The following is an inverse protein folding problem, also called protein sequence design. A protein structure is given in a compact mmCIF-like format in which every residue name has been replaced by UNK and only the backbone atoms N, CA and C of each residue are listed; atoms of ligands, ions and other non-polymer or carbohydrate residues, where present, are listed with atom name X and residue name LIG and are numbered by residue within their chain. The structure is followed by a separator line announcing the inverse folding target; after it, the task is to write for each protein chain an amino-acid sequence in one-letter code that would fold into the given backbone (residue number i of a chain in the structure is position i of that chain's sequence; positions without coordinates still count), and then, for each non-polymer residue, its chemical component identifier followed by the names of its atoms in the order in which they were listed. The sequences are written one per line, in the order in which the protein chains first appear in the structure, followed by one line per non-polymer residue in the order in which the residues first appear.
data_IF_208690058952
#
_entry.id   IF_208690058952
#
_cell.length_a   1.000
_cell.length_b   1.000
_cell.length_c   1.000
_cell.angle_alpha   90.00
_cell.angle_beta   90.00
_cell.angle_gamma   90.00
#
_symmetry.space_group_name_H-M   'P 1'
#
loop_
_entity.id
_entity.type
_entity.pdbx_description
1 polymer ?
#
# COMPACT_ATOMS: atom_id res chain seq x y z
N UNK A 1 27.69 -0.38 -31.14
CA UNK A 1 28.38 -1.48 -30.54
C UNK A 1 28.94 -1.24 -29.16
N UNK A 2 28.10 -0.91 -28.07
CA UNK A 2 28.54 -0.80 -26.93
C UNK A 2 27.72 -1.45 -26.12
N UNK A 3 28.05 -2.87 -25.63
CA UNK A 3 27.52 -3.59 -24.33
C UNK A 3 27.46 -2.90 -22.45
N UNK A 4 26.11 -2.99 -22.81
CA UNK A 4 26.33 -2.36 -21.08
C UNK A 4 26.21 -3.72 -20.20
N UNK A 5 26.79 -3.80 -19.37
CA UNK A 5 26.73 -5.29 -18.19
C UNK A 5 25.41 -4.89 -17.63
N UNK A 6 24.70 -5.36 -17.53
CA UNK A 6 23.46 -5.36 -16.14
C UNK A 6 24.49 -6.24 -14.91
N UNK A 7 24.56 -5.29 -13.86
CA UNK A 7 25.17 -5.92 -12.26
C UNK A 7 24.09 -6.27 -11.60
N UNK A 8 23.56 -7.53 -11.52
CA UNK A 8 23.17 -8.38 -10.49
C UNK A 8 23.80 -7.82 -9.43
N UNK A 9 22.74 -6.72 -8.37
CA UNK A 9 23.27 -6.48 -6.77
C UNK A 9 22.39 -7.65 -6.12
N UNK A 10 22.84 -8.98 -5.86
CA UNK A 10 22.57 -9.94 -5.15
C UNK A 10 22.57 -9.21 -3.76
N UNK A 11 21.22 -8.60 -2.92
CA UNK A 11 21.30 -8.74 -1.40
C UNK A 11 21.54 -10.36 -0.45
N UNK A 12 23.04 -10.41 -0.01
CA UNK A 12 23.03 -10.82 0.30
C UNK A 12 22.11 -10.55 2.05
N UNK A 13 21.32 -11.35 2.09
CA UNK A 13 20.74 -11.63 3.44
C UNK A 13 21.50 -12.76 4.41
N UNK A 14 22.05 -11.82 4.90
CA UNK A 14 23.12 -12.52 6.19
C UNK A 14 22.24 -13.27 7.47
N UNK A 15 22.11 -14.75 6.93
CA UNK A 15 21.64 -15.57 7.85
C UNK A 15 22.83 -15.46 9.23
N UNK A 16 22.50 -15.02 10.39
CA UNK A 16 23.09 -15.37 11.48
C UNK A 16 22.67 -16.96 12.09
N UNK A 17 24.19 -17.42 11.95
CA UNK A 17 23.66 -19.15 12.13
C UNK A 17 23.89 -18.52 13.91
N UNK A 18 23.13 -19.62 14.16
CA UNK A 18 23.62 -19.73 15.88
C UNK A 18 24.12 -20.98 15.65
N UNK A 19 25.56 -20.95 16.13
CA UNK A 19 25.86 -22.84 16.67
C UNK A 19 25.15 -23.21 17.85
N UNK A 20 24.71 -23.96 17.44
CA UNK A 20 24.14 -25.12 18.64
C UNK A 20 24.88 -25.84 18.86
N UNK A 21 25.70 -25.67 20.61
CA UNK A 21 26.46 -26.70 20.80
C UNK A 21 25.72 -27.79 21.56
N UNK A 22 26.49 -28.83 21.31
CA UNK A 22 25.60 -30.07 21.47
C UNK A 22 26.68 -30.50 22.74
N UNK A 23 26.20 -30.47 24.08
CA UNK A 23 26.41 -30.83 25.19
C UNK A 23 25.77 -32.38 25.22
N UNK A 24 26.42 -33.15 25.70
CA UNK A 24 26.07 -34.44 25.66
C UNK A 24 25.36 -34.31 26.96
N UNK A 25 24.17 -34.50 27.13
CA UNK A 25 22.73 -35.08 28.63
C UNK A 25 23.55 -36.06 29.48
N UNK A 26 23.87 -36.12 30.18
CA UNK A 26 23.90 -37.57 31.27
C UNK A 26 22.60 -37.76 31.92
N UNK A 27 21.91 -38.43 31.44
CA UNK A 27 21.28 -39.17 31.74
C UNK A 27 20.96 -39.30 33.42
N UNK A 28 20.21 -38.13 34.02
CA UNK A 28 19.58 -38.81 35.46
C UNK A 28 18.39 -38.93 35.57
N UNK A 29 18.24 -40.01 36.15
CA UNK A 29 16.83 -40.80 36.95
C UNK A 29 16.53 -39.75 36.96
N UNK A 30 15.35 -39.21 36.41
CA UNK A 30 14.34 -38.03 37.02
C UNK A 30 13.07 -39.23 37.26
N UNK A 31 12.97 -39.25 38.50
CA UNK A 31 11.80 -39.94 39.62
C UNK A 31 10.48 -39.47 39.06
N UNK A 32 9.06 -40.14 39.19
CA UNK A 32 7.92 -39.84 38.54
C UNK A 32 7.60 -38.16 38.61
N UNK A 33 7.63 -37.13 37.21
CA UNK A 33 7.58 -35.82 37.86
C UNK A 33 5.95 -35.71 37.64
N UNK A 34 5.49 -34.90 38.83
CA UNK A 34 4.20 -34.49 39.08
C UNK A 34 3.62 -33.93 37.56
N UNK A 35 2.59 -34.52 37.01
CA UNK A 35 2.06 -34.20 35.92
C UNK A 35 1.72 -32.72 35.96
N UNK A 36 1.90 -31.61 35.48
CA UNK A 36 1.25 -30.89 35.81
C UNK A 36 -0.26 -30.79 34.95
N UNK A 37 -0.95 -30.14 36.21
CA UNK A 37 -2.54 -30.34 35.46
C UNK A 37 -2.71 -29.81 33.95
N UNK A 38 -2.94 -30.15 33.25
CA UNK A 38 -3.14 -30.35 31.96
C UNK A 38 -4.00 -29.14 32.05
N UNK A 39 -3.84 -27.81 31.60
CA UNK A 39 -4.64 -26.53 31.50
C UNK A 39 -5.37 -26.46 30.46
N UNK A 40 -6.53 -27.15 30.77
CA UNK A 40 -7.55 -26.68 29.82
C UNK A 40 -7.59 -25.49 29.05
N UNK A 41 -7.30 -25.59 27.88
CA UNK A 41 -7.28 -24.00 27.06
C UNK A 41 -8.35 -23.40 27.45
N UNK A 42 -8.77 -22.05 27.81
CA UNK A 42 -9.56 -21.02 28.40
C UNK A 42 -10.40 -21.17 26.97
N UNK A 43 -12.22 -21.28 27.28
CA UNK A 43 -13.20 -21.83 26.46
C UNK A 43 -13.02 -19.98 25.36
N UNK A 44 -13.03 -20.28 24.08
CA UNK A 44 -12.92 -19.17 23.26
C UNK A 44 -14.11 -18.38 22.93
N UNK A 45 -13.78 -17.21 22.99
CA UNK A 45 -14.93 -16.20 23.13
C UNK A 45 -15.79 -16.58 22.11
N UNK A 46 -17.23 -16.77 22.45
CA UNK A 46 -18.13 -17.19 22.12
C UNK A 46 -18.82 -16.02 21.11
N UNK A 47 -18.51 -15.01 21.67
CA UNK A 47 -19.31 -13.59 20.98
C UNK A 47 -18.14 -12.71 19.86
N UNK A 48 -18.98 -12.56 18.76
CA UNK A 48 -18.32 -11.40 17.76
C UNK A 48 -17.58 -10.35 18.43
N UNK A 49 -16.29 -10.17 18.29
CA UNK A 49 -15.50 -8.76 18.46
C UNK A 49 -14.95 -7.99 16.99
N UNK A 50 -15.87 -6.55 17.24
CA UNK A 50 -15.68 -5.85 15.71
C UNK A 50 -13.89 -4.50 15.70
N UNK A 51 -13.57 -4.42 15.40
CA UNK A 51 -12.55 -3.55 15.73
C UNK A 51 -13.27 -2.54 14.31
N UNK A 52 -12.56 -1.16 14.28
CA UNK A 52 -12.57 -0.05 12.84
C UNK A 52 -11.26 0.68 13.14
N UNK A 53 -10.12 0.52 12.13
CA UNK A 53 -9.24 1.46 12.43
C UNK A 53 -8.93 2.40 11.08
N UNK A 54 -9.37 3.58 11.22
CA UNK A 54 -8.93 4.55 10.46
C UNK A 54 -8.15 4.87 10.40
N UNK A 55 -6.60 4.89 9.30
CA UNK A 55 -5.76 5.32 9.78
C UNK A 55 -4.86 5.95 8.15
N UNK A 56 -4.15 6.65 8.17
CA UNK A 56 -3.51 7.42 7.38
C UNK A 56 -1.89 6.34 6.77
N UNK A 57 -2.02 5.96 5.42
CA UNK A 57 -1.00 5.57 4.95
C UNK A 57 -0.45 6.96 4.05
N UNK A 58 1.55 6.75 4.60
CA UNK A 58 2.03 7.58 4.02
C UNK A 58 2.98 7.02 2.76
N UNK A 59 2.82 6.66 1.81
CA UNK A 59 3.63 6.01 0.83
C UNK A 59 4.71 6.65 -0.06
N UNK A 60 6.04 6.01 -0.25
CA UNK A 60 6.73 6.29 -1.20
C UNK A 60 6.38 5.25 -2.47
N UNK A 61 6.22 5.63 -3.41
CA UNK A 61 5.95 4.69 -4.44
C UNK A 61 7.11 5.04 -5.31
N UNK A 62 7.72 4.02 -5.75
CA UNK A 62 8.41 3.41 -6.68
C UNK A 62 8.56 1.89 -7.86
N UNK A 63 8.98 2.70 -8.80
CA UNK A 63 8.55 1.71 -9.93
C UNK A 63 8.45 2.00 -11.07
N UNK A 64 7.44 1.05 -12.35
CA UNK A 64 7.75 1.44 -13.27
C UNK A 64 6.27 0.92 -13.86
N UNK A 65 5.78 2.05 -14.56
CA UNK A 65 4.14 2.67 -14.91
C UNK A 65 4.52 2.65 -16.45
N UNK A 66 3.63 2.04 -17.00
CA UNK A 66 3.39 1.93 -18.97
C UNK A 66 1.71 2.29 -19.13
N UNK A 67 1.38 3.64 -19.68
CA UNK A 67 0.22 4.05 -19.73
C UNK A 67 0.23 3.95 -21.28
N UNK A 68 -0.74 3.63 -22.01
CA UNK A 68 -1.06 3.91 -23.60
C UNK A 68 0.38 3.18 -24.40
N UNK A 69 1.17 2.43 -23.94
CA UNK A 69 2.32 2.08 -24.33
C UNK A 69 3.74 3.09 -24.19
N UNK A 70 3.79 4.04 -23.14
CA UNK A 70 4.54 5.07 -22.72
C UNK A 70 4.96 4.79 -21.64
N UNK A 71 6.29 4.55 -21.72
CA UNK A 71 6.75 3.98 -20.26
C UNK A 71 7.13 5.60 -19.51
N UNK A 72 6.68 5.33 -18.20
CA UNK A 72 7.10 6.13 -17.15
C UNK A 72 7.86 5.93 -16.09
N UNK A 73 9.09 6.17 -15.53
CA UNK A 73 9.31 5.98 -14.38
C UNK A 73 8.69 6.32 -12.84
N UNK A 74 8.63 5.81 -12.31
CA UNK A 74 7.25 6.41 -10.94
C UNK A 74 8.46 6.43 -10.06
N UNK A 75 8.55 7.68 -9.35
CA UNK A 75 8.94 7.57 -8.05
C UNK A 75 8.67 9.16 -7.50
N UNK A 76 7.35 8.75 -6.26
CA UNK A 76 6.89 9.63 -5.76
C UNK A 76 7.33 9.48 -4.23
N UNK A 77 6.89 10.58 -3.63
CA UNK A 77 7.07 10.69 -2.09
C UNK A 77 5.85 11.24 -1.35
N UNK A 78 6.10 10.91 0.10
CA UNK A 78 4.44 11.51 0.90
C UNK A 78 4.00 12.77 0.64
N UNK A 79 5.39 13.52 0.55
CA UNK A 79 5.27 15.00 0.50
C UNK A 79 4.48 15.38 -0.91
N UNK A 80 4.60 14.78 -2.00
CA UNK A 80 3.95 15.14 -3.21
C UNK A 80 2.47 14.46 -2.99
N UNK A 81 2.06 13.81 -2.64
CA UNK A 81 0.66 12.76 -2.32
C UNK A 81 -0.08 13.74 -1.33
N UNK A 82 0.88 14.35 -0.41
CA UNK A 82 -0.02 15.52 0.70
C UNK A 82 -0.22 16.44 -0.06
N UNK A 83 0.94 17.16 -0.61
CA UNK A 83 0.40 18.40 -1.14
C UNK A 83 -0.73 18.60 -2.52
N UNK A 84 -0.65 17.41 -3.31
CA UNK A 84 -1.39 17.34 -4.35
C UNK A 84 -2.90 16.12 -4.53
N UNK A 85 -3.31 16.43 -3.41
CA UNK A 85 -4.29 15.56 -2.72
C UNK A 85 -5.50 16.47 -3.66
N UNK A 86 -6.93 16.05 -4.01
CA UNK A 86 -7.35 17.15 -4.70
C UNK A 86 -8.93 18.23 -3.35
N UNK A 87 -7.86 18.75 -2.63
CA UNK A 87 -9.09 19.11 -1.40
C UNK A 87 -10.27 19.98 -2.28
N UNK A 88 -10.14 20.02 -2.62
CA UNK A 88 -11.83 20.44 -3.65
C UNK A 88 -12.90 19.63 -3.71
N UNK A 89 -12.12 17.92 -3.68
CA UNK A 89 -13.40 16.60 -3.27
C UNK A 89 -13.62 16.54 -2.09
N UNK A 90 -14.67 16.00 -1.62
CA UNK A 90 -15.56 15.71 -0.70
C UNK A 90 -14.70 14.73 0.39
N UNK A 91 -14.03 13.51 -0.34
CA UNK A 91 -12.96 13.05 0.32
C UNK A 91 -11.96 12.85 -0.43
N UNK A 92 -10.91 13.53 -0.21
CA UNK A 92 -9.59 13.38 -1.16
C UNK A 92 -8.53 12.22 -0.85
N UNK A 93 -9.21 11.43 0.48
CA UNK A 93 -8.17 10.06 0.51
C UNK A 93 -9.24 9.37 2.19
N UNK A 94 -9.09 8.06 1.94
CA UNK A 94 -9.81 7.53 2.66
C UNK A 94 -9.41 6.14 3.24
N UNK A 95 -8.92 6.12 4.09
CA UNK A 95 -7.87 4.34 4.44
C UNK A 95 -8.40 3.95 5.59
N UNK A 96 -9.29 2.77 5.85
CA UNK A 96 -10.06 2.08 6.85
C UNK A 96 -9.60 0.86 6.70
N UNK A 97 -9.55 -0.06 7.88
CA UNK A 97 -8.61 -1.32 8.54
C UNK A 97 -10.38 -1.95 9.21
N UNK A 98 -11.04 -2.84 8.80
CA UNK A 98 -12.26 -3.54 9.76
C UNK A 98 -11.82 -4.65 10.09
N UNK A 99 -12.13 -5.56 11.06
CA UNK A 99 -12.26 -6.75 11.34
C UNK A 99 -13.32 -7.35 12.38
N UNK A 100 -13.65 -8.26 11.77
CA UNK A 100 -14.57 -9.31 12.73
C UNK A 100 -13.89 -10.41 13.44
N UNK A 101 -14.11 -10.76 14.68
CA UNK A 101 -13.62 -11.73 15.17
C UNK A 101 -13.91 -12.57 16.23
N UNK A 102 -14.47 -13.92 16.03
CA UNK A 102 -15.04 -15.06 16.78
C UNK A 102 -13.83 -16.52 17.16
N UNK A 103 -13.56 -15.91 17.79
CA UNK A 103 -12.53 -17.75 18.42
C UNK A 103 -11.23 -17.43 17.99
N UNK A 104 -10.77 -18.66 16.56
CA UNK A 104 -9.93 -18.54 15.80
C UNK A 104 -10.09 -18.25 14.34
N UNK A 105 -11.49 -17.26 14.70
CA UNK A 105 -11.99 -16.99 12.84
C UNK A 105 -11.93 -15.59 12.86
N UNK A 106 -10.95 -14.72 11.82
CA UNK A 106 -11.15 -13.77 11.64
C UNK A 106 -11.70 -13.46 10.30
N UNK A 107 -12.59 -12.69 10.19
CA UNK A 107 -12.84 -12.30 8.82
C UNK A 107 -12.15 -10.52 8.64
N UNK A 108 -12.00 -9.68 7.22
CA UNK A 108 -11.28 -8.36 7.75
C UNK A 108 -11.43 -8.08 6.46
N UNK A 109 -11.31 -6.51 6.39
CA UNK A 109 -11.81 -5.66 5.09
C UNK A 109 -10.92 -4.53 5.21
N UNK A 110 -9.95 -3.91 4.16
CA UNK A 110 -8.94 -3.05 4.06
C UNK A 110 -9.25 -1.90 3.05
N UNK A 111 -9.55 -0.98 3.03
CA UNK A 111 -9.76 0.01 2.10
C UNK A 111 -8.96 1.43 1.71
N UNK A 112 -8.25 1.50 1.55
CA UNK A 112 -7.63 2.42 0.58
C UNK A 112 -7.68 3.23 -0.80
N UNK A 113 -8.39 4.67 -0.71
CA UNK A 113 -8.67 5.44 -1.49
C UNK A 113 -7.68 6.53 -1.85
N UNK A 114 -7.22 6.99 -2.64
CA UNK A 114 -6.72 8.78 -2.86
C UNK A 114 -7.17 9.12 -4.27
N UNK A 115 -7.20 10.15 -4.34
CA UNK A 115 -7.36 11.17 -5.53
C UNK A 115 -6.87 11.92 -5.56
N UNK A 116 -5.56 12.11 -6.80
CA UNK A 116 -4.54 12.62 -6.81
C UNK A 116 -4.51 13.80 -8.04
N UNK A 117 -4.26 15.31 -7.94
CA UNK A 117 -4.54 16.07 -8.83
C UNK A 117 -3.38 16.99 -8.87
N UNK A 118 -2.69 16.96 -10.15
CA UNK A 118 -1.64 18.16 -10.19
C UNK A 118 -1.71 18.15 -11.43
N UNK A 119 -0.82 20.12 -11.57
CA UNK A 119 -1.04 20.89 -12.21
C UNK A 119 -0.49 21.48 -12.51
N UNK A 120 0.40 22.12 -13.69
CA UNK A 120 1.82 22.79 -14.04
C UNK A 120 1.44 23.82 -15.23
N UNK A 121 1.75 24.92 -14.96
CA UNK A 121 1.81 26.21 -16.31
C UNK A 121 3.20 26.27 -16.30
N UNK A 122 3.39 25.99 -17.83
CA UNK A 122 5.10 26.62 -18.03
C UNK A 122 4.82 28.03 -19.11
N UNK A 123 5.17 28.93 -19.54
CA UNK A 123 5.56 29.33 -20.92
C UNK A 123 6.97 30.10 -20.83
N UNK A 124 7.16 30.14 -22.26
CA UNK A 124 8.54 30.66 -23.14
C UNK A 124 8.80 31.48 -23.68
N UNK A 125 8.72 32.32 -24.11
CA UNK A 125 9.13 33.43 -25.08
C UNK A 125 10.61 33.49 -25.44
N UNK A 126 10.39 33.57 -26.98
CA UNK A 126 12.12 33.25 -27.87
C UNK A 126 11.77 34.83 -28.79
N UNK A 127 12.64 35.58 -27.89
CA UNK A 127 12.42 36.98 -29.14
C UNK A 127 13.51 36.86 -30.03
N UNK A 128 13.01 37.15 -31.41
CA UNK A 128 14.11 37.06 -32.38
C UNK A 128 14.10 38.59 -33.30
N UNK A 129 14.69 38.80 -33.99
CA UNK A 129 14.84 40.70 -34.90
C UNK A 129 13.56 40.74 -35.68
N UNK A 130 12.94 39.96 -36.02
CA UNK A 130 11.63 39.98 -36.68
C UNK A 130 10.76 39.76 -35.97
N UNK A 131 10.38 38.45 -35.29
CA UNK A 131 9.19 38.29 -34.67
C UNK A 131 9.86 37.44 -33.02
N UNK A 132 8.68 37.87 -32.65
CA UNK A 132 8.80 37.27 -30.75
C UNK A 132 7.72 36.08 -31.36
N UNK A 133 8.17 34.97 -30.40
CA UNK A 133 6.96 33.75 -30.07
C UNK A 133 7.28 33.53 -28.83
N UNK A 134 5.93 33.47 -28.27
CA UNK A 134 5.42 33.12 -26.89
C UNK A 134 4.88 31.66 -27.06
N UNK A 135 5.49 30.62 -26.72
CA UNK A 135 4.90 28.89 -26.41
C UNK A 135 4.65 28.96 -24.56
N UNK A 136 3.22 28.93 -24.43
CA UNK A 136 2.92 28.13 -23.04
C UNK A 136 2.38 27.07 -22.85
N UNK A 137 1.08 26.37 -22.07
CA UNK A 137 0.96 25.72 -21.48
C UNK A 137 0.10 25.20 -20.28
N UNK A 138 -0.85 24.55 -19.99
CA UNK A 138 -0.92 23.66 -18.92
C UNK A 138 -1.50 22.58 -19.17
N UNK A 139 -0.67 21.99 -17.99
CA UNK A 139 -1.01 20.10 -17.72
C UNK A 139 -0.92 20.51 -16.85
N UNK A 140 -2.31 18.81 -16.91
CA UNK A 140 -3.28 18.38 -15.78
C UNK A 140 -3.54 17.19 -15.58
N UNK A 141 -2.86 16.47 -14.43
CA UNK A 141 -3.20 14.92 -14.12
C UNK A 141 -3.56 14.51 -13.18
N UNK A 142 -4.82 13.69 -13.15
CA UNK A 142 -5.20 13.49 -12.01
C UNK A 142 -5.35 11.46 -12.04
N UNK A 143 -4.89 11.18 -10.86
CA UNK A 143 -4.67 9.96 -10.54
C UNK A 143 -5.65 9.50 -9.55
N UNK A 144 -6.45 8.93 -9.89
CA UNK A 144 -7.34 7.89 -8.21
C UNK A 144 -6.74 6.83 -8.36
N UNK A 145 -6.57 6.02 -7.24
CA UNK A 145 -6.34 4.78 -6.88
C UNK A 145 -7.31 4.53 -5.89
N UNK A 146 -7.74 3.16 -6.43
CA UNK A 146 -8.69 2.34 -5.03
C UNK A 146 -7.47 0.64 -4.87
N UNK A 147 -8.32 0.50 -3.54
CA UNK A 147 -7.38 -0.79 -2.93
C UNK A 147 -8.12 -1.17 -1.81
N UNK A 148 -8.93 -2.17 -2.26
CA UNK A 148 -10.01 -2.77 -1.16
C UNK A 148 -9.64 -4.21 -1.03
N UNK A 149 -9.31 -4.85 0.27
CA UNK A 149 -9.35 -6.15 0.55
C UNK A 149 -10.05 -6.51 0.86
N UNK A 150 -10.33 -7.86 0.69
CA UNK A 150 -11.81 -9.26 1.73
C UNK A 150 -11.10 -9.85 2.06
N UNK A 151 -11.00 -10.43 3.19
CA UNK A 151 -10.42 -11.67 3.33
C UNK A 151 -10.77 -12.48 4.62
N UNK A 152 -10.62 -13.67 4.59
CA UNK A 152 -10.75 -14.21 6.40
C UNK A 152 -8.99 -14.91 6.70
N UNK A 153 -8.87 -15.20 7.67
CA UNK A 153 -7.52 -15.22 8.38
C UNK A 153 -8.06 -16.69 9.98
N UNK A 154 -7.96 -17.43 9.94
CA UNK A 154 -7.47 -18.85 11.08
C UNK A 154 -6.32 -19.16 11.88
N UNK A 155 -6.41 -18.67 13.05
CA UNK A 155 -5.64 -19.19 13.89
C UNK A 155 -5.32 -20.48 14.00
N UNK A 156 -4.43 -21.30 13.70
CA UNK A 156 -3.78 -22.68 13.22
C UNK A 156 -3.18 -23.17 14.91
N UNK A 157 -2.28 -21.86 15.25
CA UNK A 157 -1.84 -21.92 16.81
C UNK A 157 -1.83 -20.92 17.75
N UNK A 158 -1.79 -20.89 19.03
CA UNK A 158 -2.04 -19.97 19.52
C UNK A 158 -1.43 -20.68 21.10
N UNK A 159 -0.71 -19.63 22.42
CA UNK A 159 -0.29 -19.58 23.49
C UNK A 159 -1.03 -18.52 24.38
N UNK A 160 -1.47 -19.20 24.85
CA UNK A 160 -1.96 -18.13 26.05
C UNK A 160 -3.60 -18.05 25.70
N UNK A 161 -4.37 -17.13 26.72
CA UNK A 161 -5.61 -16.75 26.58
C UNK A 161 -5.56 -15.51 25.45
N UNK A 162 -6.35 -15.61 24.70
CA UNK A 162 -6.20 -14.02 23.59
C UNK A 162 -6.34 -12.89 24.27
N UNK A 163 -5.77 -11.67 23.85
CA UNK A 163 -5.88 -10.43 25.12
C UNK A 163 -5.04 -9.95 26.07
N UNK A 164 -4.50 -11.55 26.80
CA UNK A 164 -3.59 -11.38 27.97
C UNK A 164 -2.07 -11.50 27.35
N UNK A 165 -1.49 -10.14 28.06
CA UNK A 165 0.01 -10.43 27.67
C UNK A 165 0.75 -11.54 27.56
N UNK A 166 1.47 -11.40 26.86
CA UNK A 166 2.63 -12.99 26.31
C UNK A 166 1.62 -13.82 25.86
N UNK A 167 0.07 -13.23 25.27
CA UNK A 167 -0.28 -14.73 24.03
C UNK A 167 0.55 -14.16 23.05
N UNK A 168 0.43 -15.26 22.02
CA UNK A 168 0.94 -15.36 20.62
C UNK A 168 -0.30 -16.07 20.04
N UNK A 169 -0.73 -15.90 18.64
CA UNK A 169 -1.24 -16.77 17.65
C UNK A 169 -0.98 -16.00 16.19
N UNK A 170 -0.97 -17.68 15.68
CA UNK A 170 -0.25 -17.33 14.20
C UNK A 170 -1.61 -17.61 13.26
N UNK A 171 -1.80 -16.97 12.44
CA UNK A 171 -2.91 -17.19 11.55
C UNK A 171 -2.71 -17.38 10.36
N UNK A 172 -3.41 -18.03 9.25
CA UNK A 172 -2.89 -18.11 8.03
C UNK A 172 -4.53 -17.80 7.61
N UNK A 173 -4.03 -16.73 6.24
CA UNK A 173 -5.34 -15.96 5.66
C UNK A 173 -5.39 -16.35 4.29
N UNK A 174 -6.15 -15.82 3.87
CA UNK A 174 -7.15 -15.98 2.29
C UNK A 174 -7.74 -14.62 2.25
N UNK A 175 -7.85 -14.16 0.91
CA UNK A 175 -8.76 -13.42 0.47
C UNK A 175 -8.16 -12.90 -1.24
N UNK A 176 -9.11 -11.22 -1.45
CA UNK A 176 -9.44 -11.36 -2.36
C UNK A 176 -8.61 -9.49 -2.46
N UNK A 177 -7.36 -9.06 -3.55
CA UNK A 177 -7.38 -7.22 -3.32
C UNK A 177 -8.15 -7.22 -4.67
N UNK A 178 -8.77 -6.36 -4.52
CA UNK A 178 -9.02 -5.32 -5.71
C UNK A 178 -8.92 -4.37 -5.87
N UNK A 179 -8.08 -3.98 -7.14
CA UNK A 179 -7.33 -2.51 -7.69
C UNK A 179 -8.32 -1.75 -8.63
N UNK A 180 -8.37 -0.59 -8.54
CA UNK A 180 -8.73 0.42 -9.44
C UNK A 180 -7.59 1.66 -9.70
N UNK A 181 -7.55 1.49 -11.12
CA UNK A 181 -6.68 3.06 -10.86
C UNK A 181 -6.89 3.76 -12.12
N UNK A 182 -7.26 5.18 -12.35
CA UNK A 182 -7.83 5.87 -13.19
C UNK A 182 -6.70 6.92 -13.27
N UNK A 183 -6.22 7.17 -14.67
CA UNK A 183 -5.25 8.35 -14.98
C UNK A 183 -5.66 9.06 -15.83
N UNK A 184 -6.18 10.27 -15.66
CA UNK A 184 -6.95 11.24 -16.74
C UNK A 184 -5.61 12.21 -16.70
N UNK A 185 -5.07 12.63 -17.97
CA UNK A 185 -4.15 13.31 -18.66
C UNK A 185 -4.45 14.79 -19.44
N UNK A 186 -4.37 15.73 -19.30
CA UNK A 186 -4.70 17.17 -20.12
C UNK A 186 -3.90 17.87 -20.43
N UNK A 187 -3.79 18.27 -21.44
CA UNK A 187 -2.69 19.72 -22.10
C UNK A 187 -3.21 20.33 -22.74
N UNK A 188 -2.99 21.52 -22.40
CA UNK A 188 -3.78 22.87 -22.82
C UNK A 188 -1.85 23.81 -23.99
N UNK A 189 -2.23 23.50 -24.86
CA UNK A 189 -1.10 24.33 -24.86
C UNK A 189 -1.60 25.91 -26.23
N UNK A 190 -1.02 26.91 -25.97
CA UNK A 190 -0.69 28.19 -26.44
C UNK A 190 0.48 27.87 -27.30
N UNK A 191 0.51 29.10 -28.56
CA UNK A 191 1.45 29.29 -29.51
C UNK A 191 0.85 30.56 -29.65
N UNK A 192 2.08 31.76 -29.67
CA UNK A 192 1.91 33.36 -30.57
C UNK A 192 2.99 33.56 -31.03
N UNK A 193 2.51 33.84 -32.45
CA UNK A 193 3.92 34.57 -33.13
C UNK A 193 3.19 36.14 -33.34
N UNK A 194 3.83 36.98 -32.82
CA UNK A 194 3.90 38.57 -33.19
C UNK A 194 5.14 38.64 -34.11
N UNK A 195 4.86 39.60 -35.25
CA UNK A 195 6.01 39.39 -36.08
C UNK A 195 6.35 41.63 -36.36
N UNK A 196 7.33 41.74 -35.98
CA UNK A 196 8.09 42.94 -35.70
C UNK A 196 8.28 43.74 -37.04
N UNK A 197 6.85 44.89 -36.80
CA UNK A 197 6.87 45.55 -38.41
C UNK A 197 5.97 46.33 -38.64
N UNK A 198 5.44 47.33 -38.99
CA UNK A 198 4.55 48.38 -39.01
C UNK A 198 2.71 47.74 -39.81
N UNK A 199 3.08 46.45 -40.11
CA UNK A 199 1.42 45.88 -40.12
C UNK A 199 1.47 45.11 -38.38
N UNK A 200 1.83 45.02 -37.20
CA UNK A 200 2.30 44.24 -36.13
C UNK A 200 1.07 42.97 -35.98
N UNK A 201 1.23 42.20 -36.94
CA UNK A 201 0.54 40.83 -37.01
C UNK A 201 1.00 39.99 -36.58
N UNK A 202 -0.15 39.07 -35.83
CA UNK A 202 -0.11 38.56 -34.88
C UNK A 202 -1.18 37.14 -34.84
N UNK A 203 -0.34 36.27 -34.89
CA UNK A 203 -0.77 34.51 -35.55
C UNK A 203 -0.91 33.63 -34.09
N UNK A 204 -2.12 33.62 -33.72
CA UNK A 204 -2.02 32.64 -32.52
C UNK A 204 -2.89 31.39 -32.80
N UNK A 205 -2.17 30.21 -32.36
CA UNK A 205 -3.01 28.81 -32.12
C UNK A 205 -2.99 28.09 -31.16
N UNK A 206 -4.08 27.54 -30.59
CA UNK A 206 -4.07 26.46 -29.37
C UNK A 206 -4.53 25.01 -29.84
N UNK A 207 -3.76 23.95 -28.76
CA UNK A 207 -4.37 22.95 -28.76
C UNK A 207 -4.56 21.84 -27.65
N UNK A 208 -5.60 21.42 -27.33
CA UNK A 208 -5.86 20.59 -26.20
C UNK A 208 -5.45 19.41 -26.48
N UNK A 209 -5.05 18.41 -25.80
CA UNK A 209 -4.93 17.27 -25.71
C UNK A 209 -5.22 16.87 -24.37
N UNK A 210 -6.55 15.68 -24.68
CA UNK A 210 -6.28 14.97 -23.16
C UNK A 210 -6.68 13.22 -23.66
N UNK A 211 -6.34 12.40 -22.59
CA UNK A 211 -6.13 10.98 -22.31
C UNK A 211 -6.74 10.52 -21.44
N UNK A 212 -7.37 9.73 -21.17
CA UNK A 212 -7.95 9.13 -20.29
C UNK A 212 -7.42 7.09 -19.95
N UNK A 213 -7.74 6.29 -18.99
CA UNK A 213 -7.06 5.70 -19.34
C UNK A 213 -7.92 5.05 -17.46
N UNK A 214 -8.78 4.00 -17.64
CA UNK A 214 -9.29 3.39 -16.02
C UNK A 214 -8.61 1.82 -16.41
N UNK A 215 -7.83 1.12 -15.45
CA UNK A 215 -7.77 -0.54 -15.41
C UNK A 215 -8.07 -1.04 -13.68
N UNK A 216 -8.47 -1.93 -14.24
CA UNK A 216 -9.53 -2.72 -12.21
C UNK A 216 -8.73 -4.54 -13.15
N UNK A 217 -8.61 -4.73 -12.34
CA UNK A 217 -8.28 -6.73 -11.69
C UNK A 217 -8.62 -6.84 -10.29
N UNK A 218 -8.14 -7.91 -10.02
CA UNK A 218 -8.47 -8.96 -8.91
C UNK A 218 -7.81 -9.27 -8.45
N UNK A 219 -6.49 -9.50 -7.49
CA UNK A 219 -5.69 -10.38 -7.14
C UNK A 219 -5.95 -11.31 -5.55
N UNK A 220 -6.41 -12.85 -6.43
CA UNK A 220 -6.39 -13.73 -5.04
C UNK A 220 -5.40 -13.96 -4.17
N UNK A 221 -5.19 -13.99 -2.81
CA UNK A 221 -3.93 -14.02 -2.19
C UNK A 221 -4.14 -14.76 -1.03
N UNK A 222 -3.14 -15.30 0.01
CA UNK A 222 -2.18 -16.27 0.76
C UNK A 222 -1.36 -15.66 1.37
N UNK A 223 -1.69 -15.89 2.76
CA UNK A 223 -0.45 -15.43 3.52
C UNK A 223 -0.88 -15.79 5.40
N UNK A 224 -0.07 -15.28 5.68
CA UNK A 224 0.13 -15.67 7.70
C UNK A 224 0.13 -14.33 8.03
N UNK A 225 -0.21 -14.44 9.45
CA UNK A 225 -0.43 -13.01 9.90
C UNK A 225 -0.24 -13.73 11.55
N UNK A 226 1.11 -12.85 12.46
CA UNK A 226 1.35 -13.23 14.08
C UNK A 226 1.09 -12.48 14.32
N UNK A 227 0.70 -12.55 15.65
CA UNK A 227 -0.09 -11.72 16.60
C UNK A 227 0.58 -12.15 18.27
N UNK A 228 1.19 -10.63 18.25
CA UNK A 228 1.28 -10.63 19.62
C UNK A 228 1.45 -9.90 20.86
N UNK A 229 0.40 -10.20 22.55
CA UNK A 229 0.31 -9.29 23.01
C UNK A 229 1.21 -9.08 23.99
N UNK A 230 1.96 -8.10 24.18
CA UNK A 230 3.11 -7.54 24.92
C UNK A 230 2.59 -7.32 26.01
N UNK A 231 1.08 -6.12 26.38
CA UNK A 231 0.80 -6.33 27.57
C UNK A 231 -0.98 -5.54 27.69
N UNK A 232 -1.39 -5.42 28.51
CA UNK A 232 -2.86 -5.49 28.64
C UNK A 232 -2.64 -3.99 27.28
N UNK A 233 -3.78 -4.80 26.15
CA UNK A 233 -4.25 -4.20 24.76
C UNK A 233 -2.75 -3.25 24.56
N UNK A 234 -1.99 -3.95 24.68
CA UNK A 234 -0.77 -3.69 23.56
C UNK A 234 -0.38 -4.79 22.62
N UNK A 235 -0.46 -4.78 21.65
CA UNK A 235 -0.73 -5.72 20.54
C UNK A 235 0.48 -5.27 19.24
N UNK A 236 1.35 -6.23 18.86
CA UNK A 236 2.18 -6.27 18.16
C UNK A 236 1.67 -7.67 16.65
N UNK A 237 1.68 -6.98 15.63
CA UNK A 237 1.13 -7.92 14.34
C UNK A 237 2.17 -7.25 13.43
N UNK A 238 2.69 -8.98 12.71
CA UNK A 238 2.73 -9.27 12.00
C UNK A 238 2.16 -9.74 10.63
N UNK A 239 2.18 -8.94 9.10
CA UNK A 239 1.28 -9.74 8.32
C UNK A 239 2.20 -9.93 6.96
N UNK A 240 2.16 -10.95 6.32
CA UNK A 240 2.85 -11.17 5.42
C UNK A 240 2.06 -12.62 3.91
N UNK A 241 1.37 -11.72 2.59
CA UNK A 241 0.97 -11.98 1.81
C UNK A 241 1.44 -12.35 0.21
N UNK A 242 0.81 -13.37 0.07
CA UNK A 242 1.37 -13.36 -2.23
C UNK A 242 0.41 -13.37 -2.29
N UNK A 243 0.17 -13.04 -3.24
CA UNK A 243 -0.53 -12.80 -4.59
C UNK A 243 -0.84 -13.01 -6.11
N UNK A 244 -2.03 -12.76 -7.14
CA UNK A 244 -2.35 -12.61 -8.07
C UNK A 244 -1.98 -13.90 -8.93
N UNK A 245 -1.33 -14.64 -8.82
CA UNK A 245 -0.61 -15.85 -9.62
C UNK A 245 -1.64 -15.74 -10.97
N UNK A 246 -1.37 -14.87 -11.98
CA UNK A 246 -2.34 -14.58 -13.23
C UNK A 246 -3.34 -14.47 -13.29
N UNK A 247 -3.91 -14.64 -12.38
CA UNK A 247 -5.70 -14.14 -12.33
C UNK A 247 -5.69 -12.51 -12.00
N UNK A 248 -5.17 -11.75 -11.65
CA UNK A 248 -5.12 -10.74 -11.77
C UNK A 248 -3.50 -9.89 -12.09
N UNK A 249 -2.74 -9.88 -11.39
CA UNK A 249 -1.36 -9.52 -11.53
C UNK A 249 -0.65 -10.91 -11.81
N UNK A 250 0.30 -10.85 -12.44
CA UNK A 250 1.74 -11.72 -12.60
C UNK A 250 1.51 -12.09 -10.86
N UNK A 251 2.35 -11.01 -10.23
CA UNK A 251 2.69 -11.54 -8.99
C UNK A 251 2.52 -10.52 -8.24
N UNK A 252 1.53 -10.61 -6.72
CA UNK A 252 1.80 -9.36 -5.78
C UNK A 252 2.18 -9.78 -4.33
N UNK A 253 2.07 -9.07 -3.70
CA UNK A 253 3.05 -9.38 -2.41
C UNK A 253 2.60 -8.33 -1.51
N UNK A 254 2.21 -8.64 0.02
CA UNK A 254 2.20 -7.35 0.97
C UNK A 254 3.03 -7.66 2.12
N UNK A 255 3.34 -6.59 3.00
CA UNK A 255 3.76 -6.88 4.00
C UNK A 255 3.80 -5.58 5.16
N UNK A 256 3.09 -6.28 6.08
CA UNK A 256 2.60 -5.00 7.25
C UNK A 256 2.91 -5.24 8.84
N UNK A 257 3.31 -4.39 9.29
CA UNK A 257 3.94 -4.69 10.78
C UNK A 257 3.69 -3.21 11.78
N UNK A 258 2.77 -3.95 12.36
CA UNK A 258 2.03 -3.00 12.78
C UNK A 258 1.72 -3.07 14.44
N UNK A 259 2.15 -1.82 15.42
CA UNK A 259 1.89 -1.74 16.68
C UNK A 259 0.64 -1.09 17.27
N UNK A 260 0.15 -1.18 17.78
CA UNK A 260 -1.59 -0.97 18.57
C UNK A 260 -1.18 -1.19 20.17
N UNK A 261 -1.56 0.11 20.76
CA UNK A 261 -1.43 0.63 22.66
C UNK A 261 -3.04 1.45 22.86
N UNK A 262 -3.26 0.89 24.25
CA UNK A 262 -4.37 1.95 24.70
C UNK A 262 -3.78 3.43 24.97
N UNK A 263 -4.83 4.12 23.94
CA UNK A 263 -4.85 5.64 24.22
C UNK A 263 -5.62 6.37 25.16
N UNK A 264 -6.96 5.65 25.04
CA UNK A 264 -8.34 6.44 25.44
C UNK A 264 -9.54 5.84 25.38
N UNK A 265 -10.69 6.21 26.49
CA UNK A 265 -11.80 5.69 26.05
C UNK A 265 -12.95 6.82 25.24
N UNK A 266 -13.62 6.48 24.26
CA UNK A 266 -14.45 7.89 23.97
C UNK A 266 -16.18 7.08 24.11
N UNK A 267 -16.79 7.56 25.04
CA UNK A 267 -18.07 7.08 25.09
C UNK A 267 -18.23 6.07 25.59
N UNK A 268 -16.46 5.32 26.36
CA UNK A 268 -16.72 3.95 26.88
C UNK A 268 -16.06 3.08 25.72
N UNK A 269 -16.27 3.08 24.72
CA UNK A 269 -15.38 2.46 23.46
C UNK A 269 -13.61 2.96 23.97
N UNK A 270 -12.74 1.57 23.98
CA UNK A 270 -11.62 1.56 23.79
C UNK A 270 -11.41 2.38 22.46
N UNK A 271 -10.26 2.84 22.59
CA UNK A 271 -9.47 3.59 21.49
C UNK A 271 -8.30 3.30 22.04
N UNK A 272 -7.47 2.84 20.90
CA UNK A 272 -6.14 2.83 20.78
C UNK A 272 -5.52 3.09 19.78
N UNK A 273 -4.37 3.85 19.95
CA UNK A 273 -3.24 4.15 18.91
C UNK A 273 -2.57 3.43 17.61
N UNK A 274 -2.26 3.17 16.66
CA UNK A 274 -2.19 2.38 15.49
C UNK A 274 -1.17 3.08 14.80
N UNK A 275 -0.10 2.19 14.70
CA UNK A 275 1.28 2.78 14.06
C UNK A 275 1.97 1.64 13.47
N UNK A 276 2.72 1.67 12.54
CA UNK A 276 3.16 0.55 11.61
C UNK A 276 3.98 0.96 10.29
N UNK A 277 4.34 0.09 9.99
CA UNK A 277 4.60 0.03 8.53
C UNK A 277 4.09 -0.97 7.16
N UNK A 278 4.30 -0.43 6.16
CA UNK A 278 3.03 -1.28 5.60
C UNK A 278 3.90 -1.20 3.88
N UNK A 279 4.49 -2.15 3.17
CA UNK A 279 4.84 -2.08 1.49
C UNK A 279 3.93 -3.11 1.19
N UNK A 280 3.48 -2.86 -0.34
CA UNK A 280 2.54 -3.66 -0.99
C UNK A 280 3.24 -3.31 -2.47
N UNK A 281 3.05 -4.30 -3.43
CA UNK A 281 3.90 -4.56 -4.80
C UNK A 281 2.74 -5.30 -5.59
N UNK A 282 2.26 -4.90 -7.15
CA UNK A 282 2.11 -6.17 -7.82
C UNK A 282 2.51 -5.30 -9.37
N UNK A 283 2.39 -6.59 -10.05
CA UNK A 283 3.29 -6.70 -11.47
C UNK A 283 2.17 -7.09 -12.11
N UNK A 284 1.05 -5.99 -13.10
CA UNK A 284 -0.06 -6.21 -13.54
C UNK A 284 0.77 -6.13 -15.25
N UNK A 285 0.28 -6.49 -16.19
CA UNK A 285 0.17 -5.73 -17.16
C UNK A 285 -0.86 -6.11 -18.06
N UNK A 286 -1.36 -5.30 -19.34
CA UNK A 286 -2.45 -5.55 -20.02
C UNK A 286 -2.39 -5.08 -21.12
N UNK A 287 -3.57 -6.10 -22.08
CA UNK A 287 -3.34 -5.33 -23.65
C UNK A 287 -1.95 -5.42 -24.10
N UNK A 288 -1.70 -4.16 -25.31
CA UNK A 288 -0.09 -4.59 -26.52
C UNK A 288 -0.09 -3.51 -27.24
N UNK A 289 1.05 -2.98 -27.54
CA UNK A 289 1.32 -1.81 -27.88
C UNK A 289 0.91 -0.47 -27.61
N UNK A 290 0.23 0.02 -28.21
CA UNK A 290 -0.57 1.42 -27.83
C UNK A 290 -1.87 1.74 -27.00
N UNK A 291 -2.24 0.16 -26.32
CA UNK A 291 -2.45 -0.10 -25.26
C UNK A 291 -2.51 -0.77 -24.26
N UNK A 292 -1.06 -0.60 -24.11
CA UNK A 292 -0.40 -1.60 -23.38
C UNK A 292 -0.54 -0.40 -21.69
N UNK A 293 -0.75 -1.45 -20.83
CA UNK A 293 -0.93 -0.59 -19.39
C UNK A 293 -0.14 -1.91 -18.98
N UNK A 294 0.70 -0.93 -17.84
CA UNK A 294 1.42 -1.86 -17.09
C UNK A 294 1.85 -1.07 -15.86
N UNK A 295 1.28 -1.82 -14.37
CA UNK A 295 2.18 -1.59 -13.16
C UNK A 295 2.87 -2.46 -12.42
N UNK A 296 3.99 -2.02 -12.24
CA UNK A 296 5.33 -2.98 -11.77
C UNK A 296 6.41 -1.92 -10.89
N UNK A 297 5.20 -1.45 -9.61
CA UNK A 297 5.59 -0.48 -8.50
C UNK A 297 5.54 -1.33 -7.48
N UNK A 298 6.10 -0.60 -6.17
CA UNK A 298 6.28 -1.28 -4.90
C UNK A 298 5.70 0.58 -4.32
N UNK A 299 4.38 0.11 -3.34
CA UNK A 299 3.87 1.10 -2.56
C UNK A 299 4.58 0.67 -0.80
N UNK A 300 5.04 1.92 -0.37
CA UNK A 300 6.02 1.70 0.79
C UNK A 300 5.82 2.81 1.81
N UNK A 301 5.55 2.46 2.92
CA UNK A 301 5.42 4.02 3.81
C UNK A 301 4.77 3.66 5.51
N UNK A 302 5.16 4.72 6.03
CA UNK A 302 4.42 4.42 7.69
C UNK A 302 2.92 4.49 7.56
N UNK A 303 2.45 3.64 8.26
CA UNK A 303 1.09 4.19 8.79
C UNK A 303 0.54 4.10 10.05
N UNK A 304 -0.01 5.20 10.44
CA UNK A 304 -0.38 5.84 11.35
C UNK A 304 -2.20 6.09 11.92
N UNK A 305 -2.94 5.96 12.74
CA UNK A 305 -4.54 5.51 13.03
C UNK A 305 -4.48 5.34 14.30
N UNK A 306 -5.67 5.21 14.71
CA UNK A 306 -6.58 4.79 15.79
C UNK A 306 -7.31 3.44 15.44
N UNK A 307 -7.48 2.42 16.58
CA UNK A 307 -8.20 1.39 16.18
C UNK A 307 -9.21 1.43 17.26
N UNK A 308 -10.74 1.49 17.02
CA UNK A 308 -11.53 1.19 17.81
C UNK A 308 -12.50 -0.19 17.95
N UNK A 309 -12.83 -0.67 19.30
CA UNK A 309 -13.01 -2.10 19.79
C UNK A 309 -14.12 -2.10 19.96
N UNK A 310 -15.50 -3.06 19.93
CA UNK A 310 -16.50 -2.66 20.29
C UNK A 310 -16.79 -4.37 20.47
#
# INVERSE_FOLDING_TARGET
MVAIRRGLLFASCALCGWLVAIVPATSADLGPQPREPLVEPAPLPSQWQFSFTPYLWLPWISGDLVVKGRPLDVAIDPADIINHLDWPSIVPAWMSYMEARRGPLSLFNDIVYTNVSSGTGFSRTVNGRLATATFGGNVSADYQLAIVEAGGAYAIWSRGSQGSPGSTAFDLLAGARYWHQDVDISADLTGTVALSGPLGLTISGSRAIAKSGSVDWVDPFVGARLRQQLAPGQEFVLRGDVGGFGAGSQFSWQAIATYNSPLCRIHGIPVDGYVGFRALSADFSQGSGRSKFEFDNVIYGPVIGATMRF
#
